data_IF_923797238825
#
_entry.id   IF_923797238825
#
_cell.length_a   1.000
_cell.length_b   1.000
_cell.length_c   1.000
_cell.angle_alpha   90.00
_cell.angle_beta   90.00
_cell.angle_gamma   90.00
#
_symmetry.space_group_name_H-M   'P 1'
#
loop_
_entity.id
_entity.type
_entity.pdbx_description
1 polymer ?
#
# COMPACT_ATOMS: atom_id res chain seq x y z
N UNK A 1 -14.77 13.12 -4.96
CA UNK A 1 -14.60 14.41 -3.65
C UNK A 1 -13.94 13.51 -2.66
N UNK A 2 -13.04 14.25 -1.82
CA UNK A 2 -12.28 12.84 -0.61
C UNK A 2 -13.80 13.26 0.40
N UNK A 3 -13.97 12.40 1.55
CA UNK A 3 -14.99 12.43 2.74
C UNK A 3 -14.50 11.67 3.78
N UNK A 4 -14.98 11.91 4.86
CA UNK A 4 -14.34 11.50 5.97
C UNK A 4 -15.63 10.10 6.25
N UNK A 5 -14.90 8.89 6.74
CA UNK A 5 -16.35 8.07 7.14
C UNK A 5 -16.39 8.20 8.81
N UNK A 6 -17.67 8.45 8.62
CA UNK A 6 -18.43 9.02 10.25
C UNK A 6 -19.02 8.01 10.50
N UNK A 7 -19.92 7.05 9.85
CA UNK A 7 -20.76 5.79 10.38
C UNK A 7 -19.48 4.77 11.38
N UNK A 8 -20.02 4.97 12.80
CA UNK A 8 -19.41 3.68 13.55
C UNK A 8 -19.53 2.37 13.02
N UNK A 9 -20.34 1.87 12.14
CA UNK A 9 -20.50 0.44 11.80
C UNK A 9 -19.07 0.34 10.41
N UNK A 10 -19.14 1.42 9.42
CA UNK A 10 -18.47 1.44 8.45
C UNK A 10 -16.69 1.40 8.48
N UNK A 11 -16.80 2.32 9.72
CA UNK A 11 -15.47 2.72 10.10
C UNK A 11 -14.81 0.92 11.21
N UNK A 12 -15.23 0.24 11.79
CA UNK A 12 -14.87 -1.03 12.77
C UNK A 12 -14.84 -1.64 11.15
N UNK A 13 -15.80 -1.96 10.39
CA UNK A 13 -15.34 -2.88 8.98
C UNK A 13 -14.09 -2.63 8.73
N UNK A 14 -13.85 -1.31 8.86
CA UNK A 14 -12.78 -0.94 7.51
C UNK A 14 -11.92 -1.53 8.31
N UNK A 15 -11.62 -0.77 9.76
CA UNK A 15 -10.25 -1.04 10.56
C UNK A 15 -10.00 -2.84 10.40
N UNK A 16 -11.30 -3.74 10.59
CA UNK A 16 -11.10 -5.05 10.79
C UNK A 16 -10.48 -5.49 9.76
N UNK A 17 -10.90 -5.03 8.44
CA UNK A 17 -10.22 -5.20 7.15
C UNK A 17 -8.66 -5.12 6.73
N UNK A 18 -8.48 -3.58 7.21
CA UNK A 18 -6.68 -3.10 7.33
C UNK A 18 -5.90 -3.86 8.00
N UNK A 19 -6.71 -4.70 9.64
CA UNK A 19 -6.21 -5.54 10.12
C UNK A 19 -5.69 -7.02 9.64
N UNK A 20 -7.30 -7.60 8.80
CA UNK A 20 -6.84 -8.83 8.29
C UNK A 20 -5.65 -8.69 7.24
N UNK A 21 -5.42 -7.54 6.60
CA UNK A 21 -4.62 -7.53 5.45
C UNK A 21 -2.90 -7.45 5.94
N UNK A 22 -3.17 -6.72 7.05
CA UNK A 22 -1.41 -5.99 7.44
C UNK A 22 -0.88 -7.57 8.17
N UNK A 23 -0.03 -7.94 8.29
CA UNK A 23 0.87 -8.30 9.85
C UNK A 23 0.66 -7.84 11.17
N UNK A 24 0.20 -8.01 12.12
CA UNK A 24 0.33 -7.76 13.44
C UNK A 24 1.58 -7.21 14.28
N UNK A 25 1.58 -6.02 14.02
CA UNK A 25 2.61 -4.87 14.53
C UNK A 25 3.76 -4.65 13.83
N UNK A 26 3.25 -5.15 12.15
CA UNK A 26 4.38 -4.56 11.12
C UNK A 26 3.59 -4.10 10.20
N UNK A 27 2.89 -3.10 10.11
CA UNK A 27 1.82 -2.46 9.40
C UNK A 27 2.63 -2.17 7.74
N UNK A 28 3.41 -1.95 8.04
CA UNK A 28 4.16 -2.49 6.23
C UNK A 28 4.49 -3.30 5.60
N UNK A 29 3.64 -4.99 6.14
CA UNK A 29 4.02 -5.84 5.75
C UNK A 29 2.25 -6.20 5.21
N UNK A 30 2.05 -7.37 4.26
CA UNK A 30 0.94 -7.59 3.91
C UNK A 30 0.79 -9.21 4.53
N UNK A 31 0.20 -9.26 5.35
CA UNK A 31 -0.29 -10.79 5.76
C UNK A 31 -0.57 -12.19 4.90
N UNK A 32 0.95 -12.69 4.63
CA UNK A 32 0.92 -13.93 4.28
C UNK A 32 -0.37 -14.86 3.51
N UNK A 33 -1.40 -14.95 5.16
CA UNK A 33 -2.26 -15.94 4.91
C UNK A 33 -3.76 -15.30 4.11
N UNK A 34 -3.62 -13.63 4.18
CA UNK A 34 -4.43 -13.46 3.46
C UNK A 34 -4.19 -13.12 2.16
N UNK A 35 -3.18 -13.38 1.43
CA UNK A 35 -2.58 -12.84 0.36
C UNK A 35 -3.04 -14.26 -0.33
N UNK A 36 -2.42 -15.32 0.28
CA UNK A 36 -3.20 -16.49 -0.21
C UNK A 36 -4.12 -16.98 -0.71
N UNK A 37 -4.65 -16.49 0.54
CA UNK A 37 -6.29 -16.88 0.62
C UNK A 37 -6.78 -15.81 -0.39
N UNK A 38 -6.54 -15.20 -0.87
CA UNK A 38 -7.23 -14.39 -2.26
C UNK A 38 -6.55 -14.72 -3.46
N UNK A 39 -5.75 -15.00 -3.65
CA UNK A 39 -4.68 -15.37 -4.71
C UNK A 39 -3.92 -13.87 -5.20
N UNK A 40 -3.79 -13.54 -3.80
CA UNK A 40 -2.92 -12.18 -4.38
C UNK A 40 -1.34 -11.84 -4.30
N UNK A 41 -0.18 -11.48 -4.96
CA UNK A 41 0.57 -11.14 -4.78
C UNK A 41 1.21 -9.76 -4.10
N UNK A 42 2.02 -9.62 -3.68
CA UNK A 42 2.81 -8.53 -3.07
C UNK A 42 4.30 -7.80 -3.35
N UNK A 43 4.02 -6.64 -3.64
CA UNK A 43 5.85 -6.34 -3.78
C UNK A 43 6.17 -4.74 -3.26
N UNK A 44 6.96 -4.90 -2.14
CA UNK A 44 7.53 -3.37 -1.67
C UNK A 44 7.77 -2.53 -3.47
N UNK A 45 7.72 -1.26 -3.70
CA UNK A 45 8.15 -0.41 -4.07
C UNK A 45 8.94 0.84 -3.53
N UNK A 46 9.84 1.45 -4.23
CA UNK A 46 10.63 2.48 -4.11
C UNK A 46 10.02 3.40 -3.99
N UNK A 47 8.57 4.21 -3.13
CA UNK A 47 8.38 5.39 -3.08
C UNK A 47 7.55 5.35 -1.76
N UNK A 48 8.04 6.80 -1.25
CA UNK A 48 7.32 6.67 0.00
C UNK A 48 5.97 7.18 0.26
N UNK A 49 5.71 7.45 1.32
CA UNK A 49 4.48 8.06 1.74
C UNK A 49 3.23 8.94 0.79
N UNK A 50 4.08 9.95 -0.25
CA UNK A 50 3.58 10.54 -1.13
C UNK A 50 3.37 10.23 -2.56
N UNK A 51 2.24 10.13 -3.20
CA UNK A 51 1.49 9.24 -4.63
C UNK A 51 2.30 10.85 -5.40
N UNK A 52 3.38 10.57 -6.44
CA UNK A 52 3.69 11.76 -7.67
C UNK A 52 2.73 11.66 -8.63
N UNK A 53 2.31 12.26 -9.56
CA UNK A 53 0.93 12.54 -10.36
C UNK A 53 1.64 11.12 -11.40
N UNK A 54 2.29 11.08 -11.38
CA UNK A 54 2.87 9.43 -12.53
C UNK A 54 2.15 8.39 -11.73
N UNK A 55 2.81 7.98 -10.55
CA UNK A 55 2.48 6.57 -9.66
C UNK A 55 1.24 6.66 -9.57
N UNK A 56 0.34 7.74 -9.23
CA UNK A 56 -1.00 8.01 -9.08
C UNK A 56 -1.80 7.53 -10.51
N UNK A 57 -1.42 8.14 -11.38
CA UNK A 57 -2.06 7.94 -12.58
C UNK A 57 -1.66 6.30 -13.21
N UNK A 58 -0.40 5.45 -13.27
CA UNK A 58 -0.49 4.32 -12.77
C UNK A 58 -1.64 3.36 -11.82
N UNK A 59 -1.64 3.60 -10.80
CA UNK A 59 -2.54 2.88 -9.59
C UNK A 59 -4.18 3.27 -10.52
N UNK A 60 -4.40 4.83 -10.62
CA UNK A 60 -5.53 5.17 -10.99
C UNK A 60 -6.11 4.42 -12.29
N UNK A 61 -5.54 4.15 -13.59
CA UNK A 61 -5.37 3.20 -14.59
C UNK A 61 -5.74 1.43 -14.28
N UNK A 62 -4.63 1.07 -13.70
CA UNK A 62 -5.24 -0.35 -13.34
C UNK A 62 -6.26 -0.39 -12.45
N UNK A 63 -6.83 0.09 -11.51
CA UNK A 63 -8.15 0.56 -10.53
C UNK A 63 -9.05 0.24 -11.69
N UNK A 64 -8.91 1.37 -12.72
CA UNK A 64 -9.92 1.47 -13.49
C UNK A 64 -10.23 0.10 -14.34
N UNK A 65 -9.09 -0.38 -14.67
CA UNK A 65 -9.03 -1.75 -15.45
C UNK A 65 -9.97 -3.00 -15.13
N UNK A 66 -10.03 -3.01 -13.40
CA UNK A 66 -10.24 -4.32 -12.60
C UNK A 66 -11.89 -3.28 -12.40
N UNK A 67 -12.59 -2.32 -12.56
CA UNK A 67 -13.86 -1.78 -12.45
C UNK A 67 -13.77 -0.97 -11.04
N UNK A 68 -12.97 -0.80 -10.43
CA UNK A 68 -12.45 -0.23 -8.78
C UNK A 68 -12.47 1.41 -9.16
N UNK A 69 -13.74 2.30 -8.96
CA UNK A 69 -13.48 3.83 -9.02
C UNK A 69 -13.43 4.15 -7.65
N UNK A 70 -13.85 3.78 -6.91
CA UNK A 70 -13.44 4.41 -5.40
C UNK A 70 -12.38 3.58 -4.32
N UNK A 71 -11.91 3.96 -3.46
CA UNK A 71 -11.22 3.28 -1.94
C UNK A 71 -11.24 4.03 -1.23
N UNK A 72 -10.94 3.35 0.40
CA UNK A 72 -10.77 3.46 1.53
C UNK A 72 -9.13 4.30 1.88
N UNK A 73 -9.17 4.87 2.11
CA UNK A 73 -7.34 5.55 3.00
C UNK A 73 -7.50 5.26 4.27
N UNK A 74 -6.77 4.64 5.41
CA UNK A 74 -7.28 4.10 6.64
C UNK A 74 -5.82 3.88 7.52
N UNK A 75 -5.92 4.68 8.16
CA UNK A 75 -4.52 5.41 9.31
C UNK A 75 -4.45 3.79 9.80
N UNK A 76 -2.89 4.00 9.62
CA UNK A 76 -2.53 2.37 10.83
C UNK A 76 -2.59 2.89 12.35
N UNK A 77 -2.80 3.60 12.62
CA UNK A 77 -2.76 4.02 14.29
C UNK A 77 -4.60 3.77 14.74
N UNK A 78 -4.51 2.99 15.86
CA UNK A 78 -5.83 3.11 16.01
C UNK A 78 -6.16 4.16 17.45
N UNK A 79 -5.36 4.98 17.86
CA UNK A 79 -5.61 5.80 18.52
C UNK A 79 -6.33 6.90 18.13
N UNK A 80 -6.58 8.54 18.83
CA UNK A 80 -6.93 9.09 18.61
C UNK A 80 -7.21 10.20 17.14
N UNK A 81 -6.29 9.79 16.80
CA UNK A 81 -5.85 10.24 15.50
C UNK A 81 -6.60 9.13 14.52
N UNK A 82 -7.01 7.99 14.54
CA UNK A 82 -7.71 6.92 13.31
C UNK A 82 -8.35 8.19 12.60
N UNK A 83 -8.15 7.77 11.13
CA UNK A 83 -8.54 8.43 10.55
C UNK A 83 -9.14 7.53 9.03
N UNK A 84 -10.05 7.44 8.66
CA UNK A 84 -10.73 7.14 7.35
C UNK A 84 -11.88 7.86 6.48
N UNK A 85 -10.62 8.06 5.07
CA UNK A 85 -11.18 8.52 3.87
C UNK A 85 -11.88 8.08 3.23
N UNK A 86 -13.03 7.85 2.75
CA UNK A 86 -13.50 7.32 1.25
C UNK A 86 -12.96 8.44 0.09
N UNK A 87 -12.43 7.86 -0.74
CA UNK A 87 -12.15 8.46 -2.02
C UNK A 87 -12.28 8.68 -3.64
N UNK A 88 -12.26 8.69 -4.26
CA UNK A 88 -12.84 8.10 -5.87
C UNK A 88 -11.57 8.04 -6.45
N UNK A 89 -10.95 6.88 -7.33
CA UNK A 89 -9.54 6.61 -7.21
C UNK A 89 -9.61 7.47 -8.61
N UNK A 90 -8.56 8.76 -8.76
CA UNK A 90 -8.40 9.65 -9.40
C UNK A 90 -6.89 10.08 -9.13
N UNK A 91 -6.17 9.97 -10.27
CA UNK A 91 -4.45 11.15 -9.60
C UNK A 91 -4.55 11.95 -9.15
N UNK A 92 -5.44 13.10 -9.23
CA UNK A 92 -5.72 14.67 -7.90
C UNK A 92 -5.96 13.94 -6.83
N UNK A 93 -7.09 12.57 -6.47
CA UNK A 93 -7.56 12.51 -5.24
C UNK A 93 -6.20 11.71 -4.50
N UNK A 94 -5.42 10.72 -4.70
CA UNK A 94 -4.15 10.13 -4.39
C UNK A 94 -3.13 10.86 -4.33
N UNK A 95 -2.53 11.92 -5.44
CA UNK A 95 -2.23 12.87 -4.44
C UNK A 95 -2.28 13.88 -3.47
N UNK A 96 -3.46 14.17 -3.45
CA UNK A 96 -4.22 15.46 -2.05
C UNK A 96 -4.42 14.52 -1.12
N UNK A 97 -4.02 13.21 -0.75
CA UNK A 97 -3.64 12.41 0.49
C UNK A 97 -2.31 12.61 0.89
N UNK A 98 -1.39 12.96 -0.27
CA UNK A 98 -0.25 13.81 0.51
C UNK A 98 -0.16 15.10 1.31
N UNK A 99 -1.38 15.69 1.70
CA UNK A 99 -1.81 16.97 2.07
C UNK A 99 -1.32 16.23 3.54
N UNK A 100 -0.90 17.17 4.46
CA UNK A 100 -0.79 17.09 5.81
C UNK A 100 -1.94 17.29 6.74
N UNK A 101 -3.23 18.13 5.71
CA UNK A 101 -4.37 18.19 6.45
C UNK A 101 -5.32 16.81 5.94
N UNK A 102 -4.78 16.10 5.28
CA UNK A 102 -5.90 14.52 5.04
C UNK A 102 -4.64 13.43 5.33
N UNK A 103 -3.76 13.13 5.37
CA UNK A 103 -3.51 11.67 5.80
C UNK A 103 -1.92 12.50 5.82
N UNK A 104 -1.69 12.11 6.96
CA UNK A 104 -0.23 12.82 7.15
C UNK A 104 0.64 12.13 7.97
N UNK A 105 0.13 10.18 8.16
CA UNK A 105 0.80 9.30 8.61
C UNK A 105 0.11 8.48 7.92
N UNK A 106 1.37 7.17 8.41
CA UNK A 106 1.25 5.66 7.26
C UNK A 106 -0.35 5.26 7.52
N UNK A 107 -0.74 5.11 6.30
CA UNK A 107 -1.80 4.56 6.13
C UNK A 107 -2.29 3.18 4.81
N UNK A 108 -3.19 2.61 4.91
CA UNK A 108 -3.62 1.75 3.99
C UNK A 108 -5.24 2.00 3.17
N UNK A 109 -4.53 2.17 1.45
CA UNK A 109 -5.50 1.94 0.48
C UNK A 109 -6.27 0.89 0.28
N UNK A 110 -7.65 0.62 0.47
CA UNK A 110 -8.28 -0.10 0.66
C UNK A 110 -9.50 -0.32 -0.83
N UNK A 111 -9.97 -1.22 -1.36
CA UNK A 111 -11.03 -1.71 -2.31
C UNK A 111 -11.95 -1.38 -1.50
N UNK A 112 -13.04 -1.33 -1.48
CA UNK A 112 -14.37 -1.81 -0.90
C UNK A 112 -14.44 -2.81 -0.62
N UNK A 113 -13.80 -3.62 -1.52
CA UNK A 113 -13.97 -5.46 -1.47
C UNK A 113 -12.80 -5.69 -1.83
N UNK A 114 -12.47 -7.52 -0.97
CA UNK A 114 -11.01 -7.92 -1.33
C UNK A 114 -10.52 -7.48 -2.69
N UNK A 115 -10.17 -6.42 -3.39
CA UNK A 115 -9.11 -6.56 -4.39
C UNK A 115 -8.01 -5.94 -4.74
N UNK A 116 -7.96 -4.90 -3.53
CA UNK A 116 -6.51 -4.71 -3.62
C UNK A 116 -6.16 -3.84 -2.55
N UNK A 117 -4.94 -3.82 -2.00
CA UNK A 117 -4.23 -2.88 -0.67
C UNK A 117 -2.98 -2.08 -1.68
N UNK A 118 -2.94 -1.05 -0.93
CA UNK A 118 -1.47 -0.49 -0.92
C UNK A 118 -1.13 0.28 0.60
N UNK A 119 -0.50 -0.65 1.19
CA UNK A 119 0.20 0.51 2.37
C UNK A 119 1.51 1.38 1.68
N UNK A 120 1.13 2.08 2.57
CA UNK A 120 1.73 3.62 2.33
C UNK A 120 2.64 3.81 3.80
N UNK A 121 3.42 3.68 3.82
CA UNK A 121 4.91 3.73 4.92
C UNK A 121 5.49 4.97 4.63
N UNK A 122 6.27 5.79 5.08
CA UNK A 122 7.14 6.73 4.88
C UNK A 122 8.15 6.63 3.77
N UNK A 123 8.72 5.35 3.98
CA UNK A 123 9.96 5.21 2.91
C UNK A 123 9.68 4.35 1.69
N UNK A 124 8.72 3.63 1.89
CA UNK A 124 8.07 2.44 0.86
C UNK A 124 6.79 2.25 0.53
N UNK A 125 6.35 2.28 -0.69
CA UNK A 125 4.85 1.26 -0.82
C UNK A 125 4.83 -0.04 -0.56
N UNK A 126 3.97 -0.91 -0.63
CA UNK A 126 3.88 -1.99 -0.73
C UNK A 126 2.78 -2.51 -1.37
N UNK A 127 2.86 -2.81 -2.90
CA UNK A 127 1.38 -3.21 -3.56
C UNK A 127 1.37 -4.69 -3.91
N UNK A 128 -0.26 -4.54 -3.26
CA UNK A 128 -1.17 -6.17 -2.93
C UNK A 128 -2.43 -6.50 -4.15
N UNK A 129 -2.27 -7.62 -4.64
CA UNK A 129 -3.46 -7.91 -5.44
C UNK A 129 -3.45 -9.19 -6.25
N UNK A 130 -4.37 -9.20 -6.93
CA UNK A 130 -3.60 -10.23 -8.42
C UNK A 130 -2.46 -9.25 -9.45
N UNK A 131 -1.41 -10.44 -9.78
CA UNK A 131 -0.85 -9.80 -9.91
C UNK A 131 -0.44 -9.34 -11.17
N UNK A 132 -1.77 -9.31 -12.13
CA UNK A 132 -2.09 -8.55 -13.29
C UNK A 132 -2.25 -7.16 -12.93
N UNK A 133 -2.99 -6.67 -11.37
CA UNK A 133 -3.25 -5.25 -10.82
C UNK A 133 -1.94 -4.76 -10.74
N UNK A 134 -1.20 -5.41 -9.67
CA UNK A 134 0.25 -5.11 -9.11
C UNK A 134 0.71 -4.49 -10.05
N UNK A 135 1.40 -5.09 -11.44
CA UNK A 135 2.54 -5.23 -12.46
C UNK A 135 1.84 -3.58 -12.91
N UNK A 136 0.34 -3.57 -13.28
CA UNK A 136 -0.41 -2.48 -13.91
C UNK A 136 0.12 -1.07 -12.67
N UNK A 137 0.09 -1.13 -11.49
CA UNK A 137 -0.16 -0.30 -10.76
C UNK A 137 1.14 0.34 -10.75
N UNK A 138 2.19 -0.43 -10.89
CA UNK A 138 3.57 -0.25 -10.17
C UNK A 138 4.22 0.20 -12.02
N UNK A 139 3.97 0.04 -13.04
CA UNK A 139 4.22 -0.36 -14.33
C UNK A 139 5.30 -0.90 -14.87
N UNK A 140 5.34 -1.70 -13.96
CA UNK A 140 6.34 -2.80 -14.58
C UNK A 140 6.13 -4.15 -13.97
N UNK A 141 7.15 -5.58 -13.91
CA UNK A 141 6.90 -6.83 -13.64
C UNK A 141 7.48 -7.01 -12.15
N UNK A 142 6.52 -7.91 -11.34
CA UNK A 142 7.07 -7.78 -10.10
C UNK A 142 8.38 -7.83 -9.83
N UNK A 143 9.60 -8.94 -10.45
CA UNK A 143 10.56 -8.98 -10.88
C UNK A 143 11.79 -7.84 -10.88
N UNK A 144 11.38 -7.31 -11.60
CA UNK A 144 11.84 -5.96 -11.94
C UNK A 144 11.70 -4.99 -10.51
N UNK A 145 10.53 -4.88 -10.04
CA UNK A 145 10.38 -4.01 -9.10
C UNK A 145 11.30 -4.55 -7.77
N UNK A 146 10.95 -5.96 -7.41
CA UNK A 146 11.91 -6.42 -6.08
C UNK A 146 12.89 -6.39 -6.65
N UNK A 147 14.02 -6.33 -7.93
CA UNK A 147 14.98 -5.94 -7.99
C UNK A 147 15.82 -4.52 -7.93
N UNK A 148 14.67 -3.87 -7.97
CA UNK A 148 14.88 -2.17 -8.04
C UNK A 148 14.67 -1.95 -6.24
N UNK A 149 13.76 -2.25 -5.57
CA UNK A 149 13.94 -2.20 -4.35
C UNK A 149 15.02 -3.02 -3.76
N UNK A 150 15.90 -3.96 -3.64
CA UNK A 150 16.35 -5.02 -3.28
C UNK A 150 18.05 -3.49 -3.76
N UNK A 151 18.08 -3.35 -4.73
CA UNK A 151 18.93 -2.44 -5.82
C UNK A 151 19.00 -0.97 -4.63
N UNK A 152 17.90 -0.11 -4.43
CA UNK A 152 18.05 0.90 -3.61
C UNK A 152 18.26 0.66 -2.45
N UNK A 153 17.44 0.21 -1.56
CA UNK A 153 17.18 0.08 -0.32
C UNK A 153 18.24 -1.12 0.57
N UNK A 154 19.29 -2.21 -0.14
CA UNK A 154 19.64 -3.43 0.76
C UNK A 154 21.05 -3.29 0.10
N UNK A 155 20.97 -3.10 -1.34
CA UNK A 155 22.43 -3.35 -1.84
C UNK A 155 23.29 -1.81 -1.75
N UNK A 156 22.78 -1.01 -2.43
CA UNK A 156 23.68 0.75 -2.30
C UNK A 156 22.93 1.32 -1.41
N UNK A 157 22.51 1.31 -0.26
CA UNK A 157 21.89 2.61 0.71
C UNK A 157 22.57 3.56 0.90
N UNK A 158 23.02 4.55 0.14
CA UNK A 158 24.25 6.03 0.88
C UNK A 158 23.60 6.47 2.06
N UNK A 159 22.58 6.38 2.14
CA UNK A 159 21.74 7.01 3.17
C UNK A 159 21.18 6.59 4.60
N UNK A 160 21.28 5.29 4.65
CA UNK A 160 20.32 4.28 5.55
C UNK A 160 21.23 3.61 7.09
N UNK A 161 20.71 3.69 7.92
CA UNK A 161 21.54 3.88 9.05
C UNK A 161 21.41 1.95 9.28
N UNK A 162 22.32 1.51 9.72
CA UNK A 162 22.63 0.04 9.83
C UNK A 162 21.13 -1.22 10.28
N UNK A 163 20.03 -0.17 11.47
CA UNK A 163 19.13 -0.73 11.87
C UNK A 163 17.84 -0.46 10.54
N UNK A 164 18.02 0.52 9.51
CA UNK A 164 16.87 0.86 8.48
C UNK A 164 17.33 -0.23 7.96
N UNK A 165 18.53 -0.59 7.22
CA UNK A 165 19.14 -1.81 6.76
C UNK A 165 18.88 -3.08 6.81
N UNK A 166 18.91 -3.70 8.06
CA UNK A 166 18.04 -4.54 8.99
C UNK A 166 16.92 -4.85 8.29
N UNK A 167 16.20 -3.65 8.52
CA UNK A 167 14.59 -3.25 8.18
C UNK A 167 14.41 -4.10 6.88
N UNK A 168 14.70 -2.97 6.00
CA UNK A 168 14.43 -3.63 4.45
C UNK A 168 15.35 -4.64 4.23
N UNK A 169 15.99 -5.63 4.35
CA UNK A 169 16.61 -7.16 3.80
C UNK A 169 15.56 -7.60 4.58
N UNK A 170 14.54 -7.78 5.95
CA UNK A 170 13.82 -8.33 6.06
C UNK A 170 12.56 -7.94 5.43
N UNK A 171 12.74 -7.01 5.10
CA UNK A 171 11.25 -6.31 3.66
C UNK A 171 11.26 -7.65 2.92
N UNK A 172 12.36 -7.12 2.15
CA UNK A 172 12.74 -8.19 0.86
C UNK A 172 12.54 -9.42 1.13
N UNK A 173 13.53 -10.02 2.14
CA UNK A 173 13.21 -11.72 2.60
C UNK A 173 11.97 -11.71 2.28
N UNK A 174 10.95 -10.78 3.28
CA UNK A 174 9.50 -11.35 3.39
C UNK A 174 8.87 -11.30 2.13
N UNK A 175 8.92 -10.41 1.29
CA UNK A 175 8.23 -10.24 0.19
C UNK A 175 8.83 -11.28 -0.91
N UNK A 176 9.66 -12.22 -0.75
CA UNK A 176 10.60 -12.95 -2.21
C UNK A 176 9.60 -13.97 -2.30
N UNK A 177 8.79 -14.55 -1.22
CA UNK A 177 8.00 -15.77 -1.49
C UNK A 177 6.61 -15.57 -2.08
N UNK A 178 6.53 -14.13 -2.13
CA UNK A 178 5.18 -13.34 -3.08
C UNK A 178 5.20 -13.63 -4.25
N UNK A 179 6.45 -13.13 -5.22
CA UNK A 179 6.61 -12.75 -6.53
C UNK A 179 6.62 -14.49 -7.48
N UNK A 180 7.18 -15.71 -6.59
CA UNK A 180 7.74 -16.13 -6.80
C UNK A 180 6.29 -17.50 -7.34
N UNK A 181 5.46 -17.05 -6.94
CA UNK A 181 3.54 -17.62 -7.22
C UNK A 181 3.01 -17.28 -8.51
#
# INVERSE_FOLDING_TARGET
MITTVDDPRELRRLVQYRDAVTEPGQVYLVRRSWAERHGWVAVPWEEGLRFSQLTAGWLTRACQRFGWYHCYAVSIRDDENLRVLELPITAESLVALSDPNMMWMDFVLLSPEPGFAVLCDEMFKTYAGPRKFVEMAIDDTLEVAREEFDQYFVIEPDWSYEEERALYRRVSEYYRGFVER
#
